data_IF_912581980014
#
_entry.id   IF_912581980014
#
_cell.length_a   1.000
_cell.length_b   1.000
_cell.length_c   1.000
_cell.angle_alpha   90.00
_cell.angle_beta   90.00
_cell.angle_gamma   90.00
#
_symmetry.space_group_name_H-M   'P 1'
#
loop_
_entity.id
_entity.type
_entity.pdbx_description
1 polymer ?
#
# COMPACT_ATOMS: atom_id res chain seq x y z
N UNK A 1 21.92 20.97 -11.50
CA UNK A 1 21.88 20.18 -10.32
C UNK A 1 21.33 19.43 -11.08
N UNK A 2 22.43 17.73 -10.05
CA UNK A 2 22.29 16.67 -10.90
C UNK A 2 21.21 15.97 -9.69
N UNK A 3 20.10 15.71 -10.53
CA UNK A 3 19.25 14.72 -9.23
C UNK A 3 19.55 13.46 -9.42
N UNK A 4 19.74 13.42 -7.89
CA UNK A 4 20.42 11.86 -7.76
C UNK A 4 20.10 10.34 -8.35
N UNK A 5 20.86 9.60 -8.69
CA UNK A 5 20.58 7.96 -9.17
C UNK A 5 19.18 7.48 -8.30
N UNK A 6 18.56 7.06 -9.23
CA UNK A 6 17.18 6.42 -8.69
C UNK A 6 18.35 5.31 -8.00
N UNK A 7 17.87 4.04 -6.87
CA UNK A 7 18.51 2.93 -5.98
C UNK A 7 19.35 2.69 -6.95
N UNK A 8 20.82 2.53 -6.32
CA UNK A 8 21.56 2.73 -7.61
C UNK A 8 21.86 1.21 -8.54
N UNK A 9 21.18 0.67 -8.23
CA UNK A 9 20.74 -0.96 -8.58
C UNK A 9 19.92 -1.04 -10.04
N UNK A 10 18.62 -0.28 -10.01
CA UNK A 10 18.20 0.11 -10.95
C UNK A 10 18.24 0.39 -12.08
N UNK A 11 19.54 1.83 -12.31
CA UNK A 11 20.06 2.20 -13.42
C UNK A 11 21.34 1.20 -13.98
N UNK A 12 21.37 0.13 -13.56
CA UNK A 12 22.10 -0.90 -13.32
C UNK A 12 21.91 -1.47 -14.96
N UNK A 13 23.09 -0.99 -15.86
CA UNK A 13 22.73 -1.68 -16.98
C UNK A 13 21.83 -3.23 -17.46
N UNK A 14 22.08 -4.11 -16.77
CA UNK A 14 21.68 -5.36 -16.28
C UNK A 14 20.05 -5.62 -15.98
N UNK A 15 19.70 -4.58 -15.21
CA UNK A 15 18.66 -4.37 -14.39
C UNK A 15 17.72 -3.80 -15.90
N UNK A 16 18.27 -2.67 -16.28
CA UNK A 16 17.63 -1.80 -17.72
C UNK A 16 17.26 -2.96 -18.80
N UNK A 17 18.07 -3.94 -18.86
CA UNK A 17 18.32 -4.68 -20.27
C UNK A 17 17.45 -6.38 -20.13
N UNK A 18 17.34 -6.61 -18.15
CA UNK A 18 15.87 -7.21 -17.57
C UNK A 18 14.53 -6.81 -18.04
N UNK A 19 14.79 -5.88 -17.80
CA UNK A 19 13.57 -5.17 -17.89
C UNK A 19 13.17 -4.78 -19.65
N UNK A 20 13.61 -4.41 -20.48
CA UNK A 20 13.66 -4.69 -21.65
C UNK A 20 13.30 -6.57 -22.38
N UNK A 21 13.92 -7.04 -21.70
CA UNK A 21 14.11 -8.52 -22.46
C UNK A 21 12.62 -8.69 -21.80
N UNK A 22 11.50 -9.00 -20.64
CA UNK A 22 10.51 -9.07 -20.09
C UNK A 22 9.29 -8.52 -21.13
N UNK A 23 9.41 -7.16 -21.36
CA UNK A 23 8.60 -6.77 -22.12
C UNK A 23 8.38 -7.45 -23.27
N UNK A 24 9.31 -8.34 -24.46
CA UNK A 24 9.23 -8.88 -25.50
C UNK A 24 8.74 -9.91 -25.12
N UNK A 25 8.97 -10.54 -24.12
CA UNK A 25 8.34 -12.37 -23.71
C UNK A 25 6.83 -12.31 -23.14
N UNK A 26 6.18 -11.64 -23.24
CA UNK A 26 4.47 -11.19 -22.63
C UNK A 26 4.43 -12.22 -21.19
N UNK A 27 5.80 -12.45 -20.53
CA UNK A 27 5.72 -12.88 -19.28
C UNK A 27 5.54 -12.28 -18.18
N UNK A 28 4.24 -11.33 -18.23
CA UNK A 28 4.02 -10.93 -16.43
C UNK A 28 4.14 -12.19 -15.34
N UNK A 29 5.79 -11.52 -15.27
CA UNK A 29 6.34 -13.35 -13.89
C UNK A 29 5.62 -12.02 -12.60
N UNK A 30 4.27 -12.63 -12.07
CA UNK A 30 3.96 -12.13 -10.67
C UNK A 30 5.04 -11.20 -10.07
N UNK A 31 4.64 -10.22 -9.92
CA UNK A 31 5.58 -8.80 -8.95
C UNK A 31 6.10 -9.63 -7.78
N UNK A 32 7.38 -10.50 -7.94
CA UNK A 32 8.03 -10.28 -6.50
C UNK A 32 8.32 -8.89 -6.56
N UNK A 33 8.50 -8.89 -4.78
CA UNK A 33 9.67 -7.79 -5.11
C UNK A 33 10.94 -6.97 -5.41
N UNK A 34 11.28 -8.15 -6.46
CA UNK A 34 12.50 -8.06 -6.86
C UNK A 34 12.39 -7.74 -8.04
N UNK A 35 11.33 -8.39 -8.87
CA UNK A 35 11.26 -7.37 -9.94
C UNK A 35 10.66 -6.36 -10.54
N UNK A 36 11.16 -6.24 -11.81
CA UNK A 36 11.63 -4.66 -12.18
C UNK A 36 10.55 -4.18 -12.74
N UNK A 37 9.14 -4.69 -12.87
CA UNK A 37 7.95 -4.14 -12.83
C UNK A 37 7.70 -3.56 -11.51
N UNK A 38 7.17 -4.41 -10.29
CA UNK A 38 7.15 -3.97 -9.05
C UNK A 38 7.51 -3.24 -8.32
N UNK A 39 9.09 -2.89 -8.76
CA UNK A 39 9.71 -2.07 -8.42
C UNK A 39 9.42 -0.62 -9.09
N UNK A 40 8.96 -0.53 -10.28
CA UNK A 40 9.03 0.26 -11.02
C UNK A 40 7.43 0.80 -11.05
N UNK A 41 6.60 0.32 -10.92
CA UNK A 41 5.16 0.43 -10.09
C UNK A 41 5.16 1.25 -8.75
N UNK A 42 5.74 0.69 -7.81
CA UNK A 42 6.24 0.89 -6.39
C UNK A 42 6.77 2.51 -6.61
N UNK A 43 7.97 3.00 -7.30
CA UNK A 43 8.41 4.17 -7.80
C UNK A 43 7.45 4.87 -8.28
N UNK A 44 6.48 4.72 -9.23
CA UNK A 44 5.90 5.38 -9.93
C UNK A 44 4.50 5.82 -8.92
N UNK A 45 4.18 4.88 -8.07
CA UNK A 45 3.32 5.25 -6.87
C UNK A 45 3.48 6.36 -6.15
N UNK A 46 4.95 6.31 -5.59
CA UNK A 46 5.61 6.91 -4.84
C UNK A 46 5.77 8.58 -5.67
N UNK A 47 6.21 8.78 -6.50
CA UNK A 47 6.56 9.92 -7.43
C UNK A 47 4.84 10.50 -7.09
N UNK A 48 4.25 9.80 -7.67
CA UNK A 48 2.40 10.55 -7.77
C UNK A 48 2.24 10.78 -6.67
N UNK A 49 2.18 9.65 -5.59
CA UNK A 49 1.72 10.37 -4.04
C UNK A 49 2.57 12.01 -3.71
N UNK A 50 4.13 11.86 -3.84
CA UNK A 50 4.71 13.00 -3.01
C UNK A 50 4.38 14.26 -4.42
N UNK A 51 4.09 13.81 -5.88
CA UNK A 51 3.70 14.92 -6.11
C UNK A 51 1.92 15.51 -5.95
N UNK A 52 1.06 14.74 -5.32
CA UNK A 52 0.18 15.29 -4.79
C UNK A 52 0.07 15.48 -3.84
N UNK A 53 0.74 15.48 -2.23
CA UNK A 53 0.55 15.77 -1.31
C UNK A 53 1.10 17.36 -1.67
N UNK A 54 1.31 17.80 -2.50
CA UNK A 54 2.16 19.38 -3.01
C UNK A 54 0.71 20.23 -3.35
N UNK A 55 -0.23 19.73 -3.60
CA UNK A 55 -1.76 20.10 -4.18
C UNK A 55 -2.41 20.76 -3.05
N UNK A 56 -3.51 21.78 -3.22
CA UNK A 56 -4.32 22.13 -2.41
C UNK A 56 -5.41 20.85 -2.11
N UNK A 57 -5.66 20.41 -3.21
CA UNK A 57 -6.52 19.03 -2.64
C UNK A 57 -6.33 18.00 -1.60
N UNK A 58 -4.60 17.59 -1.61
CA UNK A 58 -4.13 17.14 -0.40
C UNK A 58 -4.25 18.09 1.01
N UNK A 59 -3.97 19.17 0.90
CA UNK A 59 -4.18 19.84 2.67
C UNK A 59 -5.62 20.17 2.48
N UNK A 60 -6.12 20.14 1.71
CA UNK A 60 -7.87 20.01 2.06
C UNK A 60 -8.42 18.98 2.73
N UNK A 61 -7.65 17.71 1.98
CA UNK A 61 -8.28 16.29 2.75
C UNK A 61 -7.21 16.21 4.05
N UNK A 62 -6.66 17.03 4.47
CA UNK A 62 -6.02 17.26 5.97
C UNK A 62 -4.49 16.17 5.90
N UNK A 63 -4.48 16.14 5.16
CA UNK A 63 -3.04 15.45 4.94
C UNK A 63 -1.72 15.68 6.06
N UNK A 64 -1.06 14.80 6.49
CA UNK A 64 0.07 14.86 7.26
C UNK A 64 1.04 14.28 6.50
N UNK A 65 2.21 14.83 6.35
CA UNK A 65 3.59 13.98 5.25
C UNK A 65 4.93 14.28 5.91
N UNK A 66 5.45 13.67 7.10
CA UNK A 66 6.51 13.70 7.59
C UNK A 66 7.32 12.32 8.30
N UNK A 67 9.00 12.51 8.37
CA UNK A 67 9.48 11.36 8.42
C UNK A 67 9.26 10.73 9.67
N UNK A 68 9.27 9.71 10.21
CA UNK A 68 9.27 9.19 11.62
C UNK A 68 10.19 8.22 11.72
N UNK A 69 10.80 8.01 13.18
CA UNK A 69 11.33 6.81 13.63
C UNK A 69 11.20 5.59 13.85
N UNK A 70 11.38 4.36 13.70
CA UNK A 70 10.88 2.98 13.94
C UNK A 70 10.21 3.00 14.99
N UNK A 71 10.48 3.61 16.38
CA UNK A 71 9.65 3.25 17.25
C UNK A 71 8.08 4.31 17.36
N UNK A 72 8.50 5.92 16.88
CA UNK A 72 7.79 6.68 17.22
C UNK A 72 6.74 6.60 15.84
N UNK A 73 6.86 5.32 15.09
CA UNK A 73 6.15 4.98 14.36
C UNK A 73 4.87 4.57 14.33
N UNK A 74 5.37 3.69 15.72
CA UNK A 74 3.94 3.00 16.30
C UNK A 74 2.74 3.53 16.87
N UNK A 75 3.76 4.61 17.61
CA UNK A 75 3.05 5.61 18.64
C UNK A 75 2.42 6.68 17.92
N UNK A 76 2.72 7.15 16.40
CA UNK A 76 2.01 8.41 15.80
C UNK A 76 0.59 7.24 14.86
N UNK A 77 1.31 6.33 14.25
CA UNK A 77 -0.05 5.53 13.68
C UNK A 77 -1.60 5.55 13.59
N UNK A 78 -1.52 5.19 15.01
CA UNK A 78 -2.75 4.94 15.68
C UNK A 78 -3.88 6.52 16.11
N UNK A 79 -2.91 7.28 15.86
CA UNK A 79 -3.25 8.81 16.15
C UNK A 79 -4.12 9.47 14.79
N UNK A 80 -3.89 8.15 13.96
CA UNK A 80 -4.53 9.03 12.34
C UNK A 80 -5.80 7.95 12.05
N UNK A 81 -7.04 7.98 10.85
CA UNK A 81 -7.82 7.49 10.60
C UNK A 81 -7.49 7.00 9.40
N UNK A 82 -6.41 7.04 8.51
CA UNK A 82 -5.70 6.68 7.56
C UNK A 82 -4.43 6.58 7.62
N UNK A 83 -4.03 5.48 6.64
CA UNK A 83 -2.73 5.71 6.18
C UNK A 83 -2.48 5.77 4.41
N UNK A 84 -1.74 6.41 3.82
CA UNK A 84 -1.60 7.06 2.53
C UNK A 84 -0.48 5.24 2.30
N UNK A 85 -1.20 4.35 2.09
CA UNK A 85 0.09 3.08 1.64
C UNK A 85 -0.03 2.99 0.01
N UNK A 86 0.99 3.57 -0.19
CA UNK A 86 1.76 3.30 -1.65
C UNK A 86 1.86 2.24 -1.59
N UNK A 87 1.84 1.47 -2.61
CA UNK A 87 2.43 0.09 -3.14
C UNK A 87 3.89 0.10 -2.64
N UNK A 88 4.10 -1.21 -2.20
CA UNK A 88 5.59 -1.59 -2.36
C UNK A 88 6.26 -2.23 -3.33
N UNK A 89 7.61 -3.08 -3.35
CA UNK A 89 7.80 -3.73 -4.86
C UNK A 89 6.84 -5.39 -4.18
N UNK A 90 5.96 -5.39 -3.50
CA UNK A 90 5.70 -7.02 -3.03
C UNK A 90 3.88 -6.28 -3.34
N UNK A 91 3.05 -7.97 -3.69
CA UNK A 91 1.59 -7.46 -3.76
C UNK A 91 0.92 -6.46 -2.71
N UNK A 92 1.73 -7.59 -0.90
CA UNK A 92 1.15 -6.23 0.18
C UNK A 92 2.23 -5.51 0.45
N UNK A 93 2.01 -4.53 0.95
CA UNK A 93 3.03 -3.79 1.96
C UNK A 93 2.82 -4.15 3.58
N UNK A 94 4.10 -4.26 4.14
CA UNK A 94 3.60 -4.23 5.49
C UNK A 94 2.98 -3.08 5.79
N UNK A 95 3.04 -1.96 5.66
CA UNK A 95 2.52 -0.96 5.68
C UNK A 95 0.75 -0.82 5.87
N UNK A 96 0.25 -2.01 4.80
CA UNK A 96 -1.21 -1.75 5.18
C UNK A 96 -1.42 -3.16 6.23
N UNK A 97 -0.86 -3.81 6.73
CA UNK A 97 -1.01 -4.53 7.98
C UNK A 97 -0.77 -4.07 9.30
N UNK A 98 0.20 -3.36 9.68
CA UNK A 98 0.61 -2.40 10.00
C UNK A 98 -0.35 -1.24 10.66
N UNK A 99 -0.81 -0.42 9.79
CA UNK A 99 -2.22 0.34 9.89
C UNK A 99 -3.17 -0.65 10.20
N UNK A 100 -3.64 -1.39 10.21
CA UNK A 100 -5.29 -2.47 10.36
C UNK A 100 -4.51 -3.01 11.81
N UNK A 101 -2.73 -3.39 12.09
CA UNK A 101 -2.75 -3.65 13.26
C UNK A 101 -3.17 -2.54 14.47
N UNK A 102 -3.18 -0.92 14.60
CA UNK A 102 -3.32 0.04 15.04
C UNK A 102 -4.92 0.32 14.56
N UNK A 103 -5.67 0.21 14.21
CA UNK A 103 -6.93 0.47 13.54
C UNK A 103 -7.00 1.48 12.73
N UNK A 104 -5.91 1.62 11.84
CA UNK A 104 -6.11 2.64 10.92
C UNK A 104 -6.80 2.35 9.60
N UNK A 105 -7.09 2.88 8.75
CA UNK A 105 -7.89 2.28 7.22
C UNK A 105 -6.32 3.10 6.14
N UNK A 106 -5.93 1.86 6.05
CA UNK A 106 -5.11 1.50 4.71
C UNK A 106 -5.76 1.91 3.26
N UNK A 107 -5.09 3.26 3.06
CA UNK A 107 -5.66 3.99 1.64
C UNK A 107 -4.74 3.61 0.36
N UNK A 108 -4.92 2.29 -0.21
CA UNK A 108 -4.36 1.87 -1.19
C UNK A 108 -4.11 2.31 -2.53
N UNK A 109 -3.25 2.72 -3.49
CA UNK A 109 -3.22 2.71 -4.98
C UNK A 109 -3.40 1.39 -5.46
N UNK A 110 -4.31 0.60 -5.91
CA UNK A 110 -4.20 -1.06 -6.60
C UNK A 110 -3.51 -0.70 -8.06
N UNK A 111 -3.16 0.09 -8.71
CA UNK A 111 -2.68 0.26 -9.44
C UNK A 111 -3.18 -0.73 -11.22
N UNK A 112 -2.15 -1.94 -11.26
CA UNK A 112 -2.56 -3.02 -12.28
C UNK A 112 -2.29 -4.70 -11.17
N UNK A 113 -2.79 -4.24 -10.08
CA UNK A 113 -2.67 -5.55 -8.54
C UNK A 113 -4.32 -5.75 -8.35
N UNK A 114 -4.63 -6.51 -9.62
CA UNK A 114 -6.39 -7.43 -8.94
C UNK A 114 -6.10 -8.01 -7.67
N UNK A 115 -5.29 -7.88 -7.20
CA UNK A 115 -4.99 -8.71 -5.85
C UNK A 115 -5.76 -8.03 -4.60
N UNK A 116 -5.53 -6.48 -4.86
CA UNK A 116 -6.76 -5.66 -3.63
C UNK A 116 -8.17 -5.41 -3.78
N UNK A 117 -8.56 -5.81 -4.49
CA UNK A 117 -9.66 -5.83 -5.00
C UNK A 117 -10.50 -7.31 -4.21
N UNK A 118 -9.53 -8.32 -4.56
CA UNK A 118 -10.18 -9.59 -4.03
C UNK A 118 -9.39 -9.39 -2.25
N UNK A 119 -8.73 -8.91 -1.90
CA UNK A 119 -8.71 -8.56 -0.41
C UNK A 119 -9.78 -7.73 0.26
N UNK A 120 -10.10 -7.11 -1.11
CA UNK A 120 -11.27 -5.98 -0.09
C UNK A 120 -12.63 -6.96 -0.07
N UNK A 121 -12.65 -7.69 -1.44
CA UNK A 121 -13.82 -8.70 -1.66
C UNK A 121 -13.70 -9.74 -0.16
N UNK A 122 -13.07 -9.90 0.38
CA UNK A 122 -12.47 -10.93 1.26
C UNK A 122 -12.67 -9.75 2.78
N UNK A 123 -13.04 -9.26 2.61
CA UNK A 123 -13.82 -8.40 3.91
C UNK A 123 -12.37 -7.15 4.85
N UNK A 124 -11.03 -7.56 3.82
CA UNK A 124 -10.28 -6.72 4.33
C UNK A 124 -10.70 -4.86 4.19
N UNK A 125 -10.29 -4.28 5.45
CA UNK A 125 -10.82 -3.04 5.53
C UNK A 125 -10.33 -2.06 5.07
N UNK A 126 -10.05 -1.99 3.74
CA UNK A 126 -8.91 -1.39 3.15
C UNK A 126 -9.81 -0.17 1.91
N UNK A 127 -9.63 1.50 1.55
CA UNK A 127 -9.78 1.91 0.78
C UNK A 127 -9.50 1.93 -0.37
N UNK A 128 -9.52 1.46 -1.64
CA UNK A 128 -8.90 1.71 -2.63
C UNK A 128 -9.15 2.43 -3.46
N UNK A 129 -8.20 3.23 -4.61
CA UNK A 129 -7.91 4.35 -5.22
C UNK A 129 -7.13 4.07 -6.60
N UNK A 130 -8.15 4.50 -7.65
CA UNK A 130 -7.18 4.43 -9.24
C UNK A 130 -5.64 5.46 -9.05
N UNK A 131 -5.95 6.89 -8.34
CA UNK A 131 -5.39 8.08 -7.60
C UNK A 131 -5.52 8.80 -7.00
N UNK A 132 -4.54 9.42 -6.28
CA UNK A 132 -4.19 9.94 -5.49
C UNK A 132 -5.57 11.03 -4.92
N UNK A 133 -5.82 11.77 -6.13
CA UNK A 133 -6.99 12.35 -6.23
C UNK A 133 -8.06 12.77 -5.56
N UNK A 134 -8.21 11.03 -5.61
CA UNK A 134 -9.66 10.77 -4.81
C UNK A 134 -9.73 10.66 -3.22
N UNK A 135 -8.36 10.60 -2.53
CA UNK A 135 -8.33 11.29 -1.33
C UNK A 135 -9.21 12.89 -1.19
N UNK A 136 -10.79 12.97 -1.24
CA UNK A 136 -11.03 13.75 -0.60
C UNK A 136 -12.04 13.78 0.77
N UNK A 137 -12.20 14.71 1.12
CA UNK A 137 -12.58 14.96 2.51
C UNK A 137 -14.52 14.47 2.24
N UNK A 138 -14.88 14.27 1.61
CA UNK A 138 -16.14 13.35 1.17
C UNK A 138 -15.57 11.73 0.93
N UNK A 139 -14.93 11.06 0.31
CA UNK A 139 -14.47 10.11 0.27
C UNK A 139 -13.96 9.65 1.38
N UNK A 140 -13.07 10.61 2.10
CA UNK A 140 -12.72 9.76 3.21
C UNK A 140 -13.94 9.68 4.53
N UNK A 141 -14.55 10.78 4.66
CA UNK A 141 -16.02 10.59 5.59
C UNK A 141 -16.93 8.93 5.14
N UNK A 142 -16.65 9.13 3.79
CA UNK A 142 -17.15 7.70 3.36
C UNK A 142 -16.78 6.48 3.73
N UNK A 143 -15.53 6.28 3.56
CA UNK A 143 -14.66 5.01 3.87
C UNK A 143 -15.17 5.16 5.15
N UNK A 144 -14.47 6.14 6.20
CA UNK A 144 -14.24 6.08 7.31
C UNK A 144 -15.71 5.38 8.05
N UNK A 145 -17.17 5.48 7.82
CA UNK A 145 -18.47 4.96 8.23
C UNK A 145 -18.20 3.91 7.62
N UNK A 146 -17.69 3.68 6.53
CA UNK A 146 -18.46 1.75 5.99
C UNK A 146 -17.03 1.33 6.65
N UNK A 147 -15.93 1.62 7.10
CA UNK A 147 -14.58 0.32 6.90
C UNK A 147 -14.29 0.72 8.60
N UNK A 148 -14.60 1.64 9.51
CA UNK A 148 -14.18 1.92 10.85
C UNK A 148 -14.62 0.66 11.75
N UNK A 149 -16.49 0.54 11.67
CA UNK A 149 -16.61 -0.38 12.70
C UNK A 149 -16.69 -2.02 12.60
N UNK A 150 -15.69 -1.90 11.39
CA UNK A 150 -14.76 -3.79 11.31
C UNK A 150 -13.59 -3.81 11.60
N UNK A 151 -12.70 -2.65 11.54
CA UNK A 151 -11.30 -2.78 12.38
C UNK A 151 -11.35 -3.41 13.60
N UNK A 152 -11.87 -3.22 14.53
CA UNK A 152 -11.51 -4.18 15.86
C UNK A 152 -11.50 -5.82 15.65
N UNK A 153 -12.64 -6.41 15.09
CA UNK A 153 -13.49 -7.15 14.66
C UNK A 153 -12.44 -8.15 13.61
N UNK A 154 -11.79 -7.13 12.41
CA UNK A 154 -10.67 -7.55 12.17
C UNK A 154 -9.34 -7.70 12.92
N UNK A 155 -8.91 -7.11 13.50
CA UNK A 155 -7.74 -6.73 14.15
C UNK A 155 -7.48 -8.56 14.93
N UNK A 156 -8.79 -8.40 15.87
CA UNK A 156 -9.18 -9.64 16.50
C UNK A 156 -9.06 -11.01 16.03
N UNK A 157 -9.52 -11.09 14.83
CA UNK A 157 -9.88 -12.27 14.16
C UNK A 157 -8.59 -13.02 13.19
N UNK A 158 -8.05 -11.97 12.76
CA UNK A 158 -7.39 -12.30 11.42
C UNK A 158 -5.98 -11.58 12.18
N UNK A 159 -5.75 -11.02 12.49
CA UNK A 159 -4.52 -10.50 13.24
C UNK A 159 -3.49 -10.36 14.51
N UNK A 160 -4.17 -11.92 14.52
CA UNK A 160 -3.16 -12.69 15.37
C UNK A 160 -2.67 -13.54 15.36
N UNK A 161 -1.52 -14.62 16.10
CA UNK A 161 -0.76 -15.47 15.69
C UNK A 161 -1.77 -16.34 15.48
N UNK A 162 -2.54 -17.09 16.21
CA UNK A 162 -3.85 -18.17 15.96
C UNK A 162 -4.23 -17.96 14.71
N UNK A 163 -4.45 -16.58 14.37
CA UNK A 163 -5.19 -16.37 12.87
C UNK A 163 -4.22 -16.85 11.64
N UNK A 164 -3.54 -16.10 11.97
CA UNK A 164 -1.76 -16.40 10.99
C UNK A 164 -1.67 -18.02 10.82
N UNK A 165 -1.11 -18.92 12.40
CA UNK A 165 -0.86 -20.31 12.33
C UNK A 165 -2.35 -21.30 11.29
N UNK A 166 -3.77 -20.84 11.79
CA UNK A 166 -4.80 -21.44 11.07
C UNK A 166 -4.75 -21.41 9.48
N UNK A 167 -4.24 -20.28 8.81
CA UNK A 167 -3.85 -19.80 7.64
C UNK A 167 -2.94 -20.47 6.90
N UNK A 168 -1.88 -20.74 7.91
CA UNK A 168 -0.44 -21.87 7.21
C UNK A 168 -0.74 -23.23 7.36
N UNK A 169 -1.32 -23.75 8.48
CA UNK A 169 -1.90 -25.03 8.62
C UNK A 169 -3.36 -25.62 7.89
N UNK A 170 -3.45 -24.33 7.33
CA UNK A 170 -4.94 -24.94 6.38
C UNK A 170 -6.05 -25.31 7.10
N UNK A 171 -6.14 -24.93 8.68
CA UNK A 171 -6.99 -24.71 9.53
C UNK A 171 -8.47 -23.72 9.77
N UNK A 172 -8.46 -23.33 8.14
CA UNK A 172 -9.36 -21.98 8.51
C UNK A 172 -10.81 -23.32 7.95
N UNK A 173 -12.18 -23.37 8.34
CA UNK A 173 -13.34 -23.18 8.26
C UNK A 173 -13.56 -22.79 6.90
N UNK A 174 -14.28 -23.58 5.99
CA UNK A 174 -14.80 -23.02 4.79
C UNK A 174 -16.24 -23.35 4.98
#
# INVERSE_FOLDING_TARGET
>A
AAWGSAAGWIDKKSTKRRAQRLRHVGRLYPPSNSSTMAVILAHYSRVHLRRWLETPAARIAGVDFRELGPVEWWEELPKYRFLLAAPGSGIQTAKAIEALLVLTVPIVQHLVFSTYHELVARGFPIALVDRWAEVTPRSLSRWWAALSPRLEGFRRNCLTADAYWRMYTGAVER
#
